data_IF_078043425764
#
_entry.id   IF_078043425764
#
_cell.length_a   1.000
_cell.length_b   1.000
_cell.length_c   1.000
_cell.angle_alpha   90.00
_cell.angle_beta   90.00
_cell.angle_gamma   90.00
#
_symmetry.space_group_name_H-M   'P 1'
#
loop_
_entity.id
_entity.type
_entity.pdbx_description
1 polymer ?
#
# COMPACT_ATOMS: atom_id res chain seq x y z
N UNK A 1 -0.32 -15.08 19.68
CA UNK A 1 -0.27 -15.99 18.06
C UNK A 1 0.62 -14.75 16.95
N UNK A 2 1.87 -15.20 16.46
CA UNK A 2 2.27 -14.09 15.42
C UNK A 2 1.96 -14.64 14.12
N UNK A 3 2.02 -14.06 13.05
CA UNK A 3 1.72 -14.13 11.70
C UNK A 3 2.80 -13.62 10.85
N UNK A 4 3.37 -14.32 9.59
CA UNK A 4 4.38 -13.86 8.41
C UNK A 4 3.66 -13.77 7.04
N UNK A 5 3.90 -12.63 6.69
CA UNK A 5 3.44 -12.78 5.43
C UNK A 5 4.62 -12.30 4.81
N UNK A 6 4.95 -13.29 3.74
CA UNK A 6 6.43 -12.55 3.16
C UNK A 6 5.68 -12.10 1.98
N UNK A 7 6.63 -10.92 1.64
CA UNK A 7 6.84 -9.70 0.70
C UNK A 7 5.99 -10.29 -0.52
N UNK A 8 6.68 -10.95 -1.53
CA UNK A 8 6.46 -11.85 -2.62
C UNK A 8 4.95 -12.37 -2.57
N UNK A 9 4.31 -12.65 -1.12
CA UNK A 9 2.73 -12.88 -1.13
C UNK A 9 1.40 -12.03 -0.88
N UNK A 10 2.46 -10.75 -0.60
CA UNK A 10 1.27 -9.47 -1.16
C UNK A 10 0.98 -8.97 -2.38
N UNK A 11 -0.24 -8.16 -1.99
CA UNK A 11 -0.85 -8.12 -3.25
C UNK A 11 -0.64 -7.08 -3.98
N UNK A 12 -0.93 -6.60 -4.74
CA UNK A 12 -0.04 -5.39 -6.01
C UNK A 12 -0.64 -4.99 -7.08
N UNK A 13 -0.47 -4.10 -7.32
CA UNK A 13 -0.12 -3.57 -8.74
C UNK A 13 0.78 -2.96 -9.80
N UNK A 14 0.36 -3.27 -10.93
CA UNK A 14 1.66 -2.25 -11.73
C UNK A 14 1.18 -2.00 -12.24
N UNK A 15 1.14 -0.40 -12.59
CA UNK A 15 0.73 0.77 -13.69
C UNK A 15 1.87 1.04 -14.17
N UNK A 16 2.70 0.78 -14.86
CA UNK A 16 3.90 0.31 -15.64
C UNK A 16 5.02 1.51 -14.56
N UNK A 17 4.17 2.92 -14.43
CA UNK A 17 4.97 3.80 -13.85
C UNK A 17 5.18 3.68 -12.03
N UNK A 18 3.84 3.14 -11.25
CA UNK A 18 3.88 2.69 -10.35
C UNK A 18 3.99 0.87 -9.79
N UNK A 19 4.66 0.79 -9.57
CA UNK A 19 5.01 -0.56 -8.75
C UNK A 19 4.79 -0.70 -7.35
N UNK A 20 3.56 -1.09 -6.93
CA UNK A 20 2.53 -1.47 -5.46
C UNK A 20 2.60 -2.41 -4.82
N UNK A 21 3.11 -2.83 -3.67
CA UNK A 21 2.46 -3.64 -2.43
C UNK A 21 1.88 -3.58 -1.58
N UNK A 22 0.74 -3.78 -1.29
CA UNK A 22 -0.58 -3.96 -0.45
C UNK A 22 0.04 -5.36 0.79
N UNK A 23 0.08 -4.73 2.32
CA UNK A 23 -0.03 -5.17 3.02
C UNK A 23 -1.24 -5.52 3.77
N UNK A 24 -2.35 -5.07 3.13
CA UNK A 24 -4.07 -4.62 3.33
C UNK A 24 -4.82 -4.86 2.53
N UNK A 25 -6.00 -4.56 2.32
CA UNK A 25 -6.93 -4.30 1.28
C UNK A 25 -6.63 -3.11 1.18
N UNK A 26 -6.66 -2.91 -0.10
CA UNK A 26 -6.41 -1.23 -0.60
C UNK A 26 -6.60 -1.06 -2.21
N UNK A 27 -7.16 0.12 -2.68
CA UNK A 27 -7.62 0.01 -3.89
C UNK A 27 -8.71 -1.21 -4.78
N UNK A 28 -8.28 -1.78 -6.13
CA UNK A 28 -8.79 -3.42 -6.38
C UNK A 28 -8.17 -4.42 -5.64
N UNK A 29 -7.16 -4.93 -5.00
CA UNK A 29 -6.68 -5.61 -4.08
C UNK A 29 -8.14 -6.26 -2.90
N UNK A 30 -8.38 -7.14 -2.38
CA UNK A 30 -9.25 -7.04 -1.95
C UNK A 30 -8.73 -8.93 -1.17
N UNK A 31 -8.42 -8.63 0.52
CA UNK A 31 -7.99 -9.63 1.02
C UNK A 31 -8.98 -9.71 2.23
N UNK A 32 -10.37 -10.46 2.76
CA UNK A 32 -11.09 -10.30 4.10
C UNK A 32 -10.60 -10.76 4.90
N UNK A 33 -9.31 -11.38 4.98
CA UNK A 33 -8.17 -11.54 6.53
C UNK A 33 -7.30 -10.48 6.47
N UNK A 34 -7.10 -9.35 5.92
CA UNK A 34 -6.10 -8.58 5.63
C UNK A 34 -6.74 -7.31 5.53
N UNK A 35 -7.83 -6.56 6.37
CA UNK A 35 -8.42 -4.99 6.70
C UNK A 35 -7.91 -4.29 6.99
N UNK A 36 -6.30 -4.78 7.62
CA UNK A 36 -5.95 -3.92 8.72
C UNK A 36 -5.39 -4.54 9.81
N UNK A 37 -4.57 -3.94 10.95
CA UNK A 37 -3.94 -4.29 12.31
C UNK A 37 -3.85 -3.25 13.53
N UNK A 38 -4.88 -3.12 14.34
CA UNK A 38 -5.65 -2.17 15.12
C UNK A 38 -5.30 -0.69 14.39
N UNK A 39 -5.44 0.59 14.61
CA UNK A 39 -5.46 1.02 13.99
C UNK A 39 -4.85 1.69 12.36
N UNK A 40 -4.02 0.36 12.18
CA UNK A 40 -2.89 0.79 10.94
C UNK A 40 -4.20 -0.15 9.71
N UNK A 41 -4.57 1.02 8.97
CA UNK A 41 -5.44 0.48 7.59
C UNK A 41 -4.56 0.26 6.47
N UNK A 42 -3.60 0.84 6.10
CA UNK A 42 -2.81 0.85 4.79
C UNK A 42 -1.76 0.46 4.86
N UNK A 43 -0.82 -0.51 4.37
CA UNK A 43 0.88 -0.32 4.00
C UNK A 43 0.96 -0.27 3.19
N UNK A 44 1.26 0.58 1.95
CA UNK A 44 2.03 0.35 0.63
C UNK A 44 3.64 0.56 0.18
N UNK A 45 4.35 -0.20 -0.28
CA UNK A 45 5.37 -0.46 -0.51
C UNK A 45 5.54 -0.03 -2.14
N UNK A 46 5.55 1.15 -2.48
CA UNK A 46 5.57 1.62 -3.27
C UNK A 46 6.75 2.32 -4.43
N UNK A 47 7.05 1.61 -5.52
CA UNK A 47 8.46 2.14 -6.44
C UNK A 47 7.75 2.72 -7.33
N UNK A 48 8.31 4.10 -7.21
CA UNK A 48 7.54 5.28 -8.51
C UNK A 48 8.40 5.54 -9.17
N UNK A 49 8.40 5.18 -10.96
CA UNK A 49 9.47 5.90 -11.71
C UNK A 49 9.84 7.33 -11.65
N UNK A 50 10.79 7.60 -11.98
CA UNK A 50 11.56 8.95 -11.83
C UNK A 50 10.66 10.16 -12.88
N UNK A 51 9.99 11.11 -12.23
CA UNK A 51 9.43 12.36 -12.71
C UNK A 51 7.93 11.62 -12.81
N UNK A 52 7.29 10.77 -11.90
CA UNK A 52 6.33 10.63 -12.33
C UNK A 52 5.50 10.37 -10.51
N UNK A 53 4.22 10.83 -10.66
CA UNK A 53 3.50 10.83 -9.09
C UNK A 53 2.26 10.64 -8.95
N UNK A 54 1.15 10.42 -8.11
CA UNK A 54 -0.35 11.36 -8.41
C UNK A 54 -0.53 12.44 -8.28
N UNK A 55 -1.71 12.79 -8.99
CA UNK A 55 -1.88 13.66 -9.02
C UNK A 55 -2.80 14.14 -7.91
N UNK A 56 -3.06 15.18 -7.64
CA UNK A 56 -3.65 15.95 -6.66
C UNK A 56 -5.12 15.18 -6.42
N UNK A 57 -5.35 15.31 -5.02
CA UNK A 57 -6.83 13.97 -4.76
C UNK A 57 -6.87 14.19 -2.93
N UNK A 58 -8.48 13.98 -3.03
CA UNK A 58 -8.59 14.22 -1.49
C UNK A 58 -8.82 13.52 -0.52
N UNK A 59 -8.00 13.86 0.69
CA UNK A 59 -8.38 12.58 1.58
C UNK A 59 -9.27 13.45 3.25
N UNK A 60 -10.07 12.31 3.72
CA UNK A 60 -10.72 12.56 4.60
C UNK A 60 -10.22 11.80 5.98
N UNK A 61 -10.16 12.83 7.26
CA UNK A 61 -10.22 11.60 8.82
C UNK A 61 -9.33 10.55 8.49
N UNK A 62 -8.02 10.68 8.02
CA UNK A 62 -6.89 9.60 7.75
C UNK A 62 -5.52 10.43 8.32
N UNK A 63 -5.13 9.50 9.17
CA UNK A 63 -3.38 10.39 9.36
C UNK A 63 -2.12 9.65 8.42
N UNK A 64 -1.61 9.99 7.39
CA UNK A 64 -0.79 9.62 6.47
C UNK A 64 1.04 9.53 6.16
N UNK A 65 1.58 8.68 6.51
CA UNK A 65 2.73 9.04 6.77
C UNK A 65 3.67 8.70 5.93
N UNK A 66 4.60 8.90 5.05
CA UNK A 66 5.17 8.83 4.46
C UNK A 66 6.76 8.30 4.81
N UNK A 67 7.52 6.87 4.37
CA UNK A 67 8.86 7.36 4.28
C UNK A 67 9.63 6.64 3.51
N UNK A 68 10.39 7.76 2.93
CA UNK A 68 11.34 7.69 1.36
C UNK A 68 12.53 6.45 1.75
N UNK A 69 12.68 5.79 1.12
CA UNK A 69 13.63 4.70 0.95
C UNK A 69 13.93 4.58 -0.34
N UNK A 70 15.54 4.08 -0.70
CA UNK A 70 16.07 3.86 -1.86
C UNK A 70 16.10 2.31 -2.44
#
# INVERSE_FOLDING_TARGET
>A
MISVIKYKDLGGADHGWLKAKHHFSFASYYDPKRMGFGSIRVINDDIIKAKKGFDPHQHNDMEIITYVRS
#
